data_IF_903828855017
#
_entry.id   IF_903828855017
#
_cell.length_a   1.000
_cell.length_b   1.000
_cell.length_c   1.000
_cell.angle_alpha   90.00
_cell.angle_beta   90.00
_cell.angle_gamma   90.00
#
_symmetry.space_group_name_H-M   'P 1'
#
loop_
_entity.id
_entity.type
_entity.pdbx_description
1 polymer ?
#
# COMPACT_ATOMS: atom_id res chain seq x y z
N UNK A 1 0.71 11.47 11.16
CA UNK A 1 1.38 11.15 9.43
C UNK A 1 0.13 11.33 9.23
N UNK A 2 -0.01 12.55 8.07
CA UNK A 2 -1.26 12.27 7.42
C UNK A 2 -0.39 10.99 5.63
N UNK A 3 -1.03 10.37 5.40
CA UNK A 3 -0.88 9.73 4.50
C UNK A 3 -0.83 10.45 3.10
N UNK A 4 0.18 10.62 2.54
CA UNK A 4 0.17 10.96 1.11
C UNK A 4 -0.86 10.37 0.24
N UNK A 5 -1.92 10.71 -0.24
CA UNK A 5 -2.79 10.36 -1.20
C UNK A 5 -2.59 10.31 -2.78
N UNK A 6 -1.86 11.46 -2.84
CA UNK A 6 -0.75 11.72 -4.03
C UNK A 6 -0.01 10.52 -4.39
N UNK A 7 1.01 10.22 -3.26
CA UNK A 7 1.84 9.09 -3.34
C UNK A 7 1.24 7.83 -3.44
N UNK A 8 0.40 7.54 -2.99
CA UNK A 8 -0.34 6.12 -2.72
C UNK A 8 -0.94 5.61 -4.23
N UNK A 9 -1.63 7.12 -5.07
CA UNK A 9 -2.05 7.15 -6.18
C UNK A 9 -1.54 6.78 -7.40
N UNK A 10 0.18 7.61 -7.21
CA UNK A 10 1.19 7.08 -8.07
C UNK A 10 1.85 6.15 -8.02
N UNK A 11 1.96 5.30 -6.77
CA UNK A 11 2.07 4.36 -6.31
C UNK A 11 1.51 3.12 -7.09
N UNK A 12 0.34 2.90 -7.00
CA UNK A 12 -0.79 1.99 -7.08
C UNK A 12 -1.10 2.04 -8.72
N UNK A 13 -0.84 3.38 -9.29
CA UNK A 13 -0.90 3.48 -10.87
C UNK A 13 0.32 2.99 -12.17
N UNK A 14 1.69 3.53 -11.12
CA UNK A 14 2.71 3.44 -11.98
C UNK A 14 3.66 2.69 -11.23
N UNK A 15 3.74 2.66 -10.16
CA UNK A 15 4.74 1.36 -9.40
C UNK A 15 3.87 -0.16 -9.03
N UNK A 16 2.94 -0.74 -9.75
CA UNK A 16 2.63 -2.08 -9.54
C UNK A 16 3.93 -3.01 -9.55
N UNK A 17 5.24 -2.91 -10.75
CA UNK A 17 6.03 -3.82 -10.79
C UNK A 17 6.63 -3.13 -9.27
N UNK A 18 7.31 -2.32 -8.65
CA UNK A 18 7.46 -2.36 -7.52
C UNK A 18 6.98 -3.28 -6.54
N UNK A 19 5.46 -3.31 -6.11
CA UNK A 19 4.44 -3.49 -5.36
C UNK A 19 4.82 -5.08 -5.80
N UNK A 20 4.84 -5.95 -6.85
CA UNK A 20 5.15 -7.21 -7.38
C UNK A 20 6.59 -7.50 -6.58
N UNK A 21 7.74 -6.67 -6.85
CA UNK A 21 8.74 -7.36 -5.99
C UNK A 21 8.74 -7.38 -4.57
N UNK A 22 8.33 -6.11 -4.04
CA UNK A 22 7.94 -6.33 -2.68
C UNK A 22 7.14 -7.33 -1.92
N UNK A 23 5.93 -8.13 -2.72
CA UNK A 23 5.82 -9.50 -2.24
C UNK A 23 6.11 -10.52 -2.86
N UNK A 24 7.34 -10.73 -3.67
CA UNK A 24 7.73 -11.71 -4.33
C UNK A 24 8.46 -12.64 -3.18
N UNK A 25 8.19 -13.78 -3.15
CA UNK A 25 9.04 -15.06 -2.59
C UNK A 25 7.90 -15.14 -0.82
N UNK A 26 6.72 -14.36 -0.69
CA UNK A 26 6.07 -13.47 0.87
C UNK A 26 4.67 -14.18 0.74
N UNK A 27 4.85 -14.94 -0.01
CA UNK A 27 3.24 -15.69 -0.27
C UNK A 27 2.03 -14.60 -0.13
N UNK A 28 1.62 -13.70 -0.16
CA UNK A 28 0.99 -12.53 -0.82
C UNK A 28 0.97 -12.34 -2.24
N UNK A 29 -0.09 -11.99 -2.53
CA UNK A 29 -0.51 -11.44 -4.00
C UNK A 29 -0.39 -9.94 -4.03
N UNK A 30 0.31 -9.45 -5.10
CA UNK A 30 0.40 -8.32 -5.18
C UNK A 30 -0.62 -7.21 -5.39
N UNK A 31 -2.11 -8.41 -6.00
CA UNK A 31 -3.60 -7.52 -5.95
C UNK A 31 -3.98 -7.32 -4.29
N UNK A 32 -3.70 -8.14 -3.28
CA UNK A 32 -3.83 -7.98 -2.19
C UNK A 32 -3.21 -6.45 -1.78
N UNK A 33 -2.07 -6.61 -1.62
CA UNK A 33 -1.57 -4.90 -1.63
C UNK A 33 -2.19 -3.72 -2.69
N UNK A 34 -2.54 -3.79 -3.52
CA UNK A 34 -2.69 -3.04 -4.33
C UNK A 34 -4.92 -2.49 -3.80
N UNK A 35 -5.72 -3.78 -3.37
CA UNK A 35 -6.95 -3.61 -3.24
C UNK A 35 -6.51 -2.83 -1.66
N UNK A 36 -5.61 -3.44 -0.61
CA UNK A 36 -5.22 -2.81 0.61
C UNK A 36 -5.15 -0.97 0.04
N UNK A 37 -4.19 -0.28 -0.88
CA UNK A 37 -3.88 0.68 -0.87
C UNK A 37 -4.64 1.58 -1.91
N UNK A 38 -6.11 0.85 -2.77
CA UNK A 38 -6.93 1.56 -3.29
C UNK A 38 -8.19 1.72 -1.97
N UNK A 39 -8.29 0.53 -0.96
CA UNK A 39 -9.24 0.67 -0.16
C UNK A 39 -9.26 1.86 0.70
N UNK A 40 -7.84 2.33 0.83
CA UNK A 40 -7.16 3.61 1.53
C UNK A 40 -7.28 4.89 0.87
N UNK A 41 -7.03 4.63 -0.33
CA UNK A 41 -7.83 5.93 -1.38
C UNK A 41 -9.17 6.19 -1.66
N UNK A 42 -10.06 4.97 -0.95
CA UNK A 42 -11.30 5.26 -1.20
C UNK A 42 -11.30 5.75 0.06
N UNK A 43 -11.19 5.69 1.22
CA UNK A 43 -11.36 6.25 2.49
C UNK A 43 -10.69 7.06 3.33
N UNK A 44 -10.37 8.31 2.13
CA UNK A 44 -9.64 9.30 2.38
C UNK A 44 -7.61 9.19 3.22
N UNK A 45 -7.34 7.55 3.05
CA UNK A 45 -5.97 7.39 3.88
C UNK A 45 -5.68 7.29 5.40
N UNK A 46 -7.83 7.10 5.70
CA UNK A 46 -8.20 6.39 6.85
C UNK A 46 -7.37 4.70 7.27
N UNK A 47 -6.52 4.39 8.15
CA UNK A 47 -5.77 3.07 8.53
C UNK A 47 -6.44 2.45 9.04
N UNK A 48 -7.13 3.57 10.30
CA UNK A 48 -7.76 2.87 11.36
C UNK A 48 -9.21 2.33 11.00
N UNK A 49 -9.76 2.71 9.64
CA UNK A 49 -10.70 1.54 8.48
C UNK A 49 -9.97 0.53 8.35
N UNK A 50 -8.70 -0.20 8.14
CA UNK A 50 -8.37 -1.42 7.91
C UNK A 50 -8.76 -2.38 8.72
N UNK A 51 -9.21 -3.58 8.32
CA UNK A 51 -8.82 -4.79 9.16
C UNK A 51 -7.64 -4.97 9.78
N UNK A 52 -7.58 -5.72 11.15
CA UNK A 52 -6.51 -6.28 11.19
C UNK A 52 -5.88 -7.09 10.10
N UNK A 53 -6.21 -7.41 8.84
CA UNK A 53 -5.42 -8.63 8.40
C UNK A 53 -5.14 -7.43 6.98
N UNK A 54 -5.81 -6.13 6.78
CA UNK A 54 -5.16 -5.53 5.91
C UNK A 54 -3.95 -4.09 6.78
N UNK A 55 -4.05 -4.74 7.82
CA UNK A 55 -3.07 -3.63 8.50
C UNK A 55 -2.00 -4.46 8.14
N UNK A 56 -1.50 -5.80 8.63
CA UNK A 56 -0.65 -5.85 8.57
C UNK A 56 -0.08 -5.98 7.16
N UNK A 57 -0.92 -5.97 6.17
CA UNK A 57 -0.53 -5.83 4.70
C UNK A 57 0.64 -4.62 4.52
N UNK A 58 -0.59 -3.53 5.22
CA UNK A 58 -0.45 -2.07 4.92
C UNK A 58 1.05 -1.64 5.59
N UNK A 59 1.38 -2.06 6.97
CA UNK A 59 2.45 -2.05 7.33
C UNK A 59 3.54 -2.85 6.99
N UNK A 60 3.43 -3.79 6.52
CA UNK A 60 4.42 -4.73 5.59
C UNK A 60 5.05 -4.31 4.35
N UNK A 61 4.00 -3.77 3.82
CA UNK A 61 4.14 -3.54 1.88
C UNK A 61 4.21 -2.68 1.63
N UNK A 62 2.78 -1.56 2.09
CA UNK A 62 2.71 -0.40 1.74
C UNK A 62 3.58 0.73 2.04
N UNK A 63 3.37 0.99 3.36
CA UNK A 63 3.91 1.85 4.46
C UNK A 63 5.68 2.23 4.11
N UNK A 64 6.53 1.00 3.61
CA UNK A 64 7.85 0.46 3.40
C UNK A 64 7.65 1.27 1.95
N UNK A 65 7.12 0.98 0.96
CA UNK A 65 7.14 1.54 -0.13
C UNK A 65 6.78 3.18 -0.30
N UNK A 66 5.80 3.22 0.62
CA UNK A 66 5.30 5.09 0.61
C UNK A 66 6.74 5.85 1.28
N UNK A 67 7.29 5.41 2.45
CA UNK A 67 8.65 5.62 3.10
C UNK A 67 9.24 6.10 2.44
N UNK A 68 9.64 4.72 1.58
CA UNK A 68 10.80 5.08 0.25
C UNK A 68 11.00 6.71 -0.71
N UNK A 69 9.62 6.55 -1.01
CA UNK A 69 8.99 7.30 -2.31
C UNK A 69 9.08 9.08 -1.55
N UNK A 70 8.91 9.39 -0.33
CA UNK A 70 8.97 10.56 0.59
C UNK A 70 10.07 10.88 0.79
N UNK A 71 11.31 10.28 0.83
CA UNK A 71 12.69 11.27 0.56
C UNK A 71 13.19 11.62 -1.06
#
# INVERSE_FOLDING_TARGET
MELDMELLRKMLSKKSDEIEKSVAGTGYLAKTVIGVGTFLLDNEGDVDLLSAKQRVTYEKFLKPLLDANTR
#
